data_IF_025657441519
#
_entry.id   IF_025657441519
#
_cell.length_a   1.000
_cell.length_b   1.000
_cell.length_c   1.000
_cell.angle_alpha   90.00
_cell.angle_beta   90.00
_cell.angle_gamma   90.00
#
_symmetry.space_group_name_H-M   'P 1'
#
loop_
_entity.id
_entity.type
_entity.pdbx_description
1 polymer ?
#
# COMPACT_ATOMS: atom_id res chain seq x y z
N UNK A 1 36.09 -4.96 -11.62
CA UNK A 1 34.71 -4.11 -11.35
C UNK A 1 33.63 -4.18 -12.04
N UNK A 2 32.92 -5.41 -11.89
CA UNK A 2 31.71 -5.56 -12.42
C UNK A 2 30.90 -4.23 -12.54
N UNK A 3 30.42 -3.84 -13.74
CA UNK A 3 29.43 -3.24 -14.02
C UNK A 3 27.84 -3.14 -13.51
N UNK A 4 27.52 -3.44 -12.93
CA UNK A 4 25.71 -3.32 -12.54
C UNK A 4 25.27 -3.35 -14.08
N UNK A 5 24.79 -4.19 -15.39
CA UNK A 5 24.35 -3.94 -16.39
C UNK A 5 23.39 -3.34 -16.08
N UNK A 6 22.65 -2.41 -16.07
CA UNK A 6 21.31 -1.59 -15.90
C UNK A 6 21.12 -1.36 -17.70
N UNK A 7 19.96 -3.03 -17.40
CA UNK A 7 19.00 -3.75 -18.37
C UNK A 7 17.89 -2.28 -18.74
N UNK A 8 18.05 -1.72 -20.00
CA UNK A 8 16.63 -0.93 -19.81
C UNK A 8 15.33 -1.09 -19.51
N UNK A 9 14.83 -0.65 -18.69
CA UNK A 9 13.17 -1.42 -18.44
C UNK A 9 12.44 -1.49 -20.09
N UNK A 10 11.75 -2.65 -19.95
CA UNK A 10 10.90 -2.69 -20.67
C UNK A 10 10.04 -1.68 -20.89
N UNK A 11 8.92 -1.92 -22.17
CA UNK A 11 7.81 -0.99 -21.93
C UNK A 11 6.56 -0.97 -21.18
N UNK A 12 6.75 -2.53 -20.61
CA UNK A 12 5.61 -2.65 -19.48
C UNK A 12 5.97 -2.65 -18.28
N UNK A 13 6.96 -2.79 -18.03
CA UNK A 13 7.68 -2.35 -16.78
C UNK A 13 7.85 -0.94 -16.46
N UNK A 14 7.65 0.04 -17.75
CA UNK A 14 7.65 1.65 -17.87
C UNK A 14 6.18 1.77 -17.87
N UNK A 15 5.39 1.36 -18.00
CA UNK A 15 3.71 1.46 -18.36
C UNK A 15 3.32 1.04 -16.85
N UNK A 16 3.85 0.59 -16.27
CA UNK A 16 3.24 -0.24 -14.64
C UNK A 16 4.04 0.73 -13.84
N UNK A 17 5.29 0.76 -13.86
CA UNK A 17 5.89 2.04 -13.12
C UNK A 17 4.99 3.37 -13.19
N UNK A 18 4.56 4.01 -14.44
CA UNK A 18 3.81 5.05 -14.59
C UNK A 18 2.26 5.01 -13.68
N UNK A 19 1.86 3.90 -14.07
CA UNK A 19 0.88 3.34 -13.19
C UNK A 19 0.55 3.47 -11.94
N UNK A 20 1.39 2.98 -11.55
CA UNK A 20 1.61 2.93 -10.03
C UNK A 20 1.97 4.58 -9.60
N UNK A 21 2.84 5.02 -10.27
CA UNK A 21 2.81 6.63 -9.80
C UNK A 21 1.43 7.20 -9.65
N UNK A 22 0.66 6.84 -10.92
CA UNK A 22 -0.62 7.69 -10.78
C UNK A 22 -1.39 7.39 -9.76
N UNK A 23 -1.33 6.06 -9.23
CA UNK A 23 -2.30 5.53 -8.67
C UNK A 23 -1.87 5.99 -6.96
N UNK A 24 -0.49 5.88 -6.74
CA UNK A 24 0.03 6.79 -5.49
C UNK A 24 -0.29 8.12 -5.47
N UNK A 25 -0.40 8.98 -6.50
CA UNK A 25 -0.42 10.10 -6.59
C UNK A 25 -1.83 10.26 -5.97
N UNK A 26 -2.85 9.72 -6.87
CA UNK A 26 -4.46 9.46 -6.71
C UNK A 26 -4.67 9.46 -4.85
N UNK A 27 -4.14 8.17 -4.39
CA UNK A 27 -3.83 7.61 -3.08
C UNK A 27 -3.64 9.12 -1.96
N UNK A 28 -2.28 9.57 -2.71
CA UNK A 28 -2.25 10.49 -1.52
C UNK A 28 -3.08 12.01 -1.61
N UNK A 29 -3.45 12.44 -2.75
CA UNK A 29 -4.95 13.49 -2.87
C UNK A 29 -6.19 12.31 -2.06
N UNK A 30 -6.36 11.37 -1.70
CA UNK A 30 -7.26 10.74 -0.94
C UNK A 30 -6.61 10.58 0.60
N UNK A 31 -6.04 11.07 0.72
CA UNK A 31 -4.53 10.78 2.52
C UNK A 31 -6.08 10.70 3.53
N UNK A 32 -7.00 11.66 3.20
CA UNK A 32 -7.37 11.74 4.27
C UNK A 32 -9.00 10.40 4.48
N UNK A 33 -8.70 9.22 3.47
CA UNK A 33 -9.81 8.18 3.83
C UNK A 33 -9.08 6.99 4.59
N UNK A 34 -9.19 6.48 5.55
CA UNK A 34 -8.84 5.51 5.74
C UNK A 34 -8.69 4.29 5.68
N UNK A 35 -9.47 4.09 4.47
CA UNK A 35 -9.48 2.88 3.39
C UNK A 35 -8.66 2.79 2.37
N UNK A 36 -8.14 3.79 1.32
CA UNK A 36 -6.86 4.17 0.85
C UNK A 36 -6.16 2.57 0.85
N UNK A 37 -5.91 2.26 -0.46
CA UNK A 37 -5.00 0.86 -0.60
C UNK A 37 -3.66 1.37 -0.70
N UNK A 38 -3.14 0.63 -0.49
CA UNK A 38 -1.56 1.63 -0.58
C UNK A 38 -0.89 0.74 -1.68
N UNK A 39 0.23 1.70 -2.60
CA UNK A 39 0.61 0.95 -3.76
C UNK A 39 1.17 -0.42 -3.63
N UNK A 40 1.85 -0.66 -2.22
CA UNK A 40 2.52 -1.75 -2.27
C UNK A 40 1.63 -2.97 -2.64
N UNK A 41 0.30 -2.69 -2.26
CA UNK A 41 -1.20 -3.95 -1.99
C UNK A 41 -1.30 -4.24 -3.62
N UNK A 42 -1.22 -2.88 -4.13
CA UNK A 42 -1.81 -2.90 -5.29
C UNK A 42 -0.78 -3.37 -6.42
N UNK A 43 0.38 -2.71 -6.30
CA UNK A 43 0.96 -3.71 -7.26
C UNK A 43 1.85 -5.18 -6.59
N UNK A 44 1.34 -5.85 -5.35
CA UNK A 44 1.20 -7.12 -5.25
C UNK A 44 0.33 -7.62 -6.22
N UNK A 45 -0.85 -7.17 -6.02
CA UNK A 45 -2.44 -7.86 -6.80
C UNK A 45 -2.34 -7.55 -8.10
N UNK A 46 -1.00 -6.79 -8.38
CA UNK A 46 -0.84 -7.28 -10.26
C UNK A 46 0.81 -8.10 -10.33
N UNK A 47 1.02 -9.12 -9.32
CA UNK A 47 2.00 -10.26 -9.73
C UNK A 47 3.55 -9.62 -9.26
N UNK A 48 3.11 -8.83 -9.08
CA UNK A 48 4.72 -8.41 -8.55
C UNK A 48 5.56 -8.59 -7.86
N UNK A 49 6.64 -9.00 -8.02
CA UNK A 49 7.51 -9.15 -6.83
C UNK A 49 7.94 -8.82 -5.75
N UNK A 50 8.16 -8.98 -4.74
CA UNK A 50 8.37 -7.89 -3.38
C UNK A 50 9.70 -7.11 -3.86
N UNK A 51 10.57 -7.75 -4.53
CA UNK A 51 12.15 -7.09 -4.78
C UNK A 51 11.56 -6.11 -5.80
N UNK A 52 11.19 -6.42 -6.78
CA UNK A 52 10.93 -5.11 -7.89
C UNK A 52 9.92 -3.91 -7.84
N UNK A 53 8.87 -4.23 -6.67
CA UNK A 53 8.13 -3.42 -5.46
C UNK A 53 8.74 -2.38 -4.92
N UNK A 54 9.89 -2.79 -3.86
CA UNK A 54 10.92 -2.30 -3.34
C UNK A 54 11.62 -1.18 -4.29
N UNK A 55 12.10 -2.24 -5.34
CA UNK A 55 13.07 -0.93 -6.07
C UNK A 55 11.63 0.05 -7.08
N UNK A 56 10.92 -0.35 -7.06
CA UNK A 56 9.57 1.03 -7.65
C UNK A 56 9.45 2.05 -6.43
N UNK A 57 9.02 1.25 -5.52
CA UNK A 57 8.94 2.52 -4.45
C UNK A 57 9.78 3.40 -3.32
N UNK A 58 11.42 2.98 -3.59
CA UNK A 58 12.36 3.41 -3.15
C UNK A 58 12.51 2.95 -1.56
N UNK A 59 11.81 1.76 -1.63
CA UNK A 59 11.55 0.92 -0.06
C UNK A 59 12.52 -0.30 0.42
N UNK A 60 12.99 -0.73 1.32
CA UNK A 60 13.30 -2.37 1.49
C UNK A 60 12.74 -3.44 1.23
N UNK A 61 13.27 -4.06 0.95
CA UNK A 61 12.04 -5.49 0.68
C UNK A 61 11.38 -6.00 1.94
N UNK A 62 11.78 -6.59 2.95
CA UNK A 62 11.31 -6.13 4.54
C UNK A 62 10.29 -5.40 4.65
N UNK A 63 10.24 -4.03 4.43
CA UNK A 63 9.00 -2.91 4.56
C UNK A 63 8.29 -3.65 3.43
N UNK A 64 8.32 -3.61 2.69
CA UNK A 64 7.16 -4.29 1.45
C UNK A 64 6.47 -5.17 1.56
N UNK A 65 7.11 -6.26 2.58
CA UNK A 65 6.55 -7.79 2.36
C UNK A 65 5.97 -7.36 3.95
N UNK A 66 6.02 -6.65 5.05
CA UNK A 66 5.29 -6.37 6.24
C UNK A 66 4.28 -5.49 5.60
N UNK A 67 4.42 -3.98 4.71
CA UNK A 67 2.72 -3.31 4.35
C UNK A 67 2.08 -4.47 4.04
N UNK A 68 2.50 -5.46 2.92
CA UNK A 68 1.34 -6.10 2.36
C UNK A 68 0.61 -7.31 3.22
N UNK A 69 1.77 -7.57 4.10
CA UNK A 69 0.95 -8.84 5.11
C UNK A 69 0.24 -8.10 5.84
N UNK A 70 1.04 -6.52 7.06
CA UNK A 70 -0.61 -6.06 7.50
C UNK A 70 -1.36 -5.31 6.75
N UNK A 71 -1.10 -5.09 5.76
CA UNK A 71 -3.33 -4.82 5.09
C UNK A 71 -3.80 -5.81 4.73
N UNK A 72 -2.97 -7.66 4.33
CA UNK A 72 -3.95 -8.42 4.10
C UNK A 72 -4.49 -9.16 5.79
N UNK A 73 -3.65 -8.65 6.39
CA UNK A 73 -4.43 -9.59 8.10
C UNK A 73 -5.51 -8.33 8.40
N UNK A 74 -5.77 -7.04 8.13
CA UNK A 74 -6.79 -6.26 8.86
C UNK A 74 -8.23 -7.06 8.37
N UNK A 75 -9.03 -7.32 9.06
CA UNK A 75 -10.16 -7.77 9.12
C UNK A 75 -10.87 -6.11 8.13
N UNK A 76 -11.72 -6.31 7.11
CA UNK A 76 -12.64 -5.51 6.17
C UNK A 76 -13.71 -5.10 7.61
N UNK A 77 -13.39 -4.22 8.78
CA UNK A 77 -13.98 -3.97 9.40
C UNK A 77 -15.31 -2.86 8.80
N UNK A 78 -16.32 -3.59 8.66
CA UNK A 78 -17.73 -2.56 8.35
C UNK A 78 -17.40 -1.14 9.15
N UNK A 79 -17.80 0.09 7.87
CA UNK A 79 -17.81 1.23 8.86
C UNK A 79 -19.03 1.37 9.51
N UNK A 80 -19.06 1.57 11.33
CA UNK A 80 -20.16 1.77 11.72
C UNK A 80 -20.56 1.16 13.09
N UNK A 81 -19.17 0.12 13.47
CA UNK A 81 -19.06 -0.09 15.21
C UNK A 81 -18.69 1.29 16.31
N UNK A 82 -19.79 1.72 16.13
CA UNK A 82 -19.74 3.05 17.25
C UNK A 82 -19.92 1.74 18.37
N UNK A 83 -19.14 1.78 19.21
CA UNK A 83 -18.91 1.74 20.54
C UNK A 83 -19.76 2.73 21.26
N UNK A 84 -21.01 2.57 21.41
CA UNK A 84 -22.02 3.76 21.70
C UNK A 84 -21.81 3.40 23.14
N UNK A 85 -21.48 3.28 24.16
CA UNK A 85 -21.33 2.94 25.78
C UNK A 85 -22.47 4.04 26.36
N UNK A 86 -23.84 4.19 25.46
CA UNK A 86 -24.51 5.31 26.41
C UNK A 86 -24.68 4.60 28.13
N UNK A 87 -24.30 5.91 28.76
CA UNK A 87 -24.77 6.30 29.93
C UNK A 87 -25.17 4.97 30.97
N UNK A 88 -24.75 5.68 32.73
CA UNK A 88 -26.00 5.57 33.37
C UNK A 88 -24.58 5.74 34.51
N UNK A 89 -25.30 6.78 35.74
CA UNK A 89 -25.09 7.36 37.12
C UNK A 89 -24.44 7.98 37.27
N UNK A 90 -24.99 8.96 38.15
CA UNK A 90 -26.42 9.56 39.04
C UNK A 90 -25.94 10.96 39.62
N UNK A 91 -26.22 11.73 39.17
CA UNK A 91 -26.24 13.16 40.45
C UNK A 91 -26.88 12.68 41.79
N UNK A 92 -25.52 12.75 42.54
CA UNK A 92 -26.68 12.96 44.44
C UNK A 92 -24.89 13.80 45.09
#
# INVERSE_FOLDING_TARGET
>A
MASAGHTQPNAEELLLAITALLIDEREKRVADEPDAARIEVLLDSCGLSYKTIAAITGKQEDAVRMAITRANARPKTKPGAKKSARATSKRR
#
